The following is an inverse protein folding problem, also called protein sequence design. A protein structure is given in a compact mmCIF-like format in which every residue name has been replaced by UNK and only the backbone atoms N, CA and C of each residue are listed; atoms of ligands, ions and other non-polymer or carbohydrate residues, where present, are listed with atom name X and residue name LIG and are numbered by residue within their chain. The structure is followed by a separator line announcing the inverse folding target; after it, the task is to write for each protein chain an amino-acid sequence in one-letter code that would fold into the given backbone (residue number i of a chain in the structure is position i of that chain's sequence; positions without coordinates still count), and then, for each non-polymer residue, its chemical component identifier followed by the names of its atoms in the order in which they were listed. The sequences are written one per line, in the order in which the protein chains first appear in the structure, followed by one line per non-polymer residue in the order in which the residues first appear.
data_IF_728094126843
#
_entry.id   IF_728094126843
#
_cell.length_a   1.000
_cell.length_b   1.000
_cell.length_c   1.000
_cell.angle_alpha   90.00
_cell.angle_beta   90.00
_cell.angle_gamma   90.00
#
_symmetry.space_group_name_H-M   'P 1'
#
loop_
_entity.id
_entity.type
_entity.pdbx_description
1 polymer ?
#
# COMPACT_ATOMS: atom_id res chain seq x y z
N UNK A 1 -44.30 15.20 35.16
CA UNK A 1 -43.03 13.66 34.69
C UNK A 1 -41.54 14.01 34.63
N UNK A 2 -40.80 13.96 35.79
CA UNK A 2 -39.15 14.19 35.67
C UNK A 2 -39.05 12.87 34.59
N UNK A 3 -38.85 14.09 33.23
CA UNK A 3 -37.51 13.67 32.18
C UNK A 3 -36.44 12.95 33.41
N UNK A 4 -36.36 11.87 33.44
CA UNK A 4 -35.29 10.89 33.80
C UNK A 4 -34.24 11.23 32.60
N UNK A 5 -33.25 12.06 33.34
CA UNK A 5 -32.16 12.19 31.99
C UNK A 5 -31.13 11.04 31.77
N UNK A 6 -31.67 10.64 30.30
CA UNK A 6 -30.82 9.34 30.06
C UNK A 6 -29.23 9.59 30.31
N UNK A 7 -28.60 8.58 31.53
CA UNK A 7 -27.22 8.74 31.35
C UNK A 7 -26.65 7.82 29.87
N UNK A 8 -25.83 8.37 29.63
CA UNK A 8 -25.03 8.07 28.38
C UNK A 8 -24.13 6.72 28.88
N UNK A 9 -24.14 5.83 28.16
CA UNK A 9 -23.48 4.69 28.67
C UNK A 9 -22.18 4.51 27.74
N UNK A 10 -21.77 4.10 28.98
CA UNK A 10 -19.96 4.11 28.33
C UNK A 10 -19.54 2.76 28.11
N UNK A 11 -19.06 2.21 26.78
CA UNK A 11 -18.41 1.31 26.55
C UNK A 11 -16.88 1.26 25.88
N UNK A 12 -16.14 0.59 26.49
CA UNK A 12 -14.72 -0.24 25.93
C UNK A 12 -15.13 -1.01 25.55
N UNK A 13 -14.65 -0.54 23.41
CA UNK A 13 -14.43 -1.30 23.09
C UNK A 13 -12.66 -2.25 22.66
N UNK A 14 -12.30 -3.27 23.03
CA UNK A 14 -11.08 -3.65 22.86
C UNK A 14 -10.21 -3.63 24.50
N UNK A 15 -8.58 -3.58 24.53
CA UNK A 15 -7.94 -3.55 23.09
C UNK A 15 -8.25 -4.76 21.74
N UNK A 16 -8.52 -5.90 22.56
CA UNK A 16 -8.54 -7.41 21.59
C UNK A 16 -9.73 -7.68 21.47
N UNK A 17 -10.48 -7.16 20.51
CA UNK A 17 -11.78 -7.53 19.86
C UNK A 17 -11.17 -7.62 17.95
N UNK A 18 -11.80 -9.25 17.31
CA UNK A 18 -11.83 -9.38 16.18
C UNK A 18 -12.26 -8.39 15.04
N UNK A 19 -12.75 -7.38 15.21
CA UNK A 19 -12.93 -6.37 14.52
C UNK A 19 -12.22 -5.21 14.26
N UNK A 20 -11.32 -5.61 15.72
CA UNK A 20 -9.99 -4.20 15.64
C UNK A 20 -9.25 -5.19 15.06
N UNK A 21 -8.59 -5.04 13.71
CA UNK A 21 -7.74 -5.56 12.78
C UNK A 21 -6.20 -4.73 13.52
N UNK A 22 -5.49 -5.14 14.42
CA UNK A 22 -4.31 -4.87 15.23
C UNK A 22 -5.02 -5.02 16.60
N UNK A 23 -4.62 -3.42 17.45
CA UNK A 23 -4.71 -3.15 18.65
C UNK A 23 -5.07 -2.05 18.78
N UNK A 24 -6.60 -1.71 18.92
CA UNK A 24 -7.57 -0.33 19.45
C UNK A 24 -8.15 -0.55 20.75
N UNK A 25 -8.51 0.31 21.15
CA UNK A 25 -9.27 0.66 22.17
C UNK A 25 -9.94 1.89 22.29
N UNK A 26 -11.24 1.94 22.00
CA UNK A 26 -12.33 2.74 21.62
C UNK A 26 -13.10 2.88 23.17
N UNK A 27 -13.56 3.95 23.83
CA UNK A 27 -14.37 4.47 24.46
C UNK A 27 -15.58 5.05 23.75
N UNK A 28 -16.40 4.54 23.92
CA UNK A 28 -17.67 5.13 22.87
C UNK A 28 -18.87 5.17 24.29
N UNK A 29 -19.04 6.10 23.81
CA UNK A 29 -20.39 6.91 24.58
C UNK A 29 -21.63 6.44 24.10
N UNK A 30 -23.06 5.65 24.16
CA UNK A 30 -23.57 5.55 23.41
C UNK A 30 -25.24 6.10 24.02
N UNK A 31 -25.87 6.74 23.18
CA UNK A 31 -27.75 6.88 24.07
C UNK A 31 -28.42 5.51 23.51
N UNK A 32 -28.29 4.43 23.77
CA UNK A 32 -29.09 3.44 22.89
C UNK A 32 -28.21 3.04 21.72
N UNK A 33 -28.77 2.60 20.68
CA UNK A 33 -28.35 2.76 19.90
C UNK A 33 -27.53 3.82 18.86
N UNK A 34 -27.36 4.91 19.47
CA UNK A 34 -26.29 6.06 18.78
C UNK A 34 -25.73 5.97 19.46
N UNK A 35 -24.44 6.53 19.02
CA UNK A 35 -23.12 6.80 19.17
C UNK A 35 -22.98 8.17 19.17
N UNK A 36 -22.97 8.26 20.18
CA UNK A 36 -22.48 10.23 21.03
C UNK A 36 -21.29 11.01 20.66
N UNK A 37 -20.48 9.75 21.16
CA UNK A 37 -18.84 10.45 21.23
C UNK A 37 -18.10 9.32 20.94
N UNK A 38 -17.12 9.19 20.09
CA UNK A 38 -15.89 8.02 20.40
C UNK A 38 -15.00 8.94 20.68
N UNK A 39 -13.92 8.23 21.51
CA UNK A 39 -12.54 8.71 22.26
C UNK A 39 -11.36 7.65 21.52
N UNK A 40 -10.78 7.24 20.36
CA UNK A 40 -9.81 6.52 19.87
C UNK A 40 -8.42 6.59 20.95
N UNK A 41 -8.71 5.66 21.48
CA UNK A 41 -7.11 5.12 22.31
C UNK A 41 -6.38 4.70 21.43
N UNK A 42 -5.43 5.21 21.33
CA UNK A 42 -4.01 4.87 20.05
C UNK A 42 -2.26 5.05 20.69
N UNK A 43 -1.51 4.00 20.31
CA UNK A 43 0.14 4.50 21.31
C UNK A 43 0.20 3.04 21.45
N UNK A 44 -1.14 1.58 21.54
CA UNK A 44 -0.82 -0.01 22.19
C UNK A 44 0.17 -0.14 21.17
N UNK A 45 0.84 0.11 20.01
CA UNK A 45 1.83 0.21 19.09
C UNK A 45 2.90 1.10 19.16
N UNK A 46 2.39 1.75 19.61
CA UNK A 46 3.91 2.73 20.18
C UNK A 46 5.01 2.23 19.70
N UNK A 47 6.28 2.12 19.02
CA UNK A 47 8.02 1.58 19.45
C UNK A 47 8.90 2.62 19.31
N UNK A 48 8.38 3.79 19.30
CA UNK A 48 9.60 4.90 19.60
C UNK A 48 10.50 5.09 17.88
N UNK A 49 9.71 4.63 16.91
CA UNK A 49 10.84 4.22 15.60
C UNK A 49 11.24 5.58 15.24
N UNK A 50 10.56 6.48 15.05
CA UNK A 50 11.65 7.84 14.70
C UNK A 50 12.87 7.85 15.63
N UNK A 51 12.51 7.89 17.13
CA UNK A 51 14.05 7.98 18.10
C UNK A 51 14.41 6.86 17.70
N UNK A 52 14.55 5.77 17.42
CA UNK A 52 15.34 4.63 16.81
C UNK A 52 16.40 5.21 15.61
N UNK A 53 15.79 5.49 14.72
CA UNK A 53 15.84 5.82 13.37
C UNK A 53 17.27 7.31 13.50
N UNK A 54 16.89 7.86 14.42
CA UNK A 54 18.37 8.80 14.83
C UNK A 54 19.03 8.57 15.03
N UNK A 55 19.60 7.18 15.76
CA UNK A 55 20.68 6.33 15.94
C UNK A 55 21.04 5.66 15.15
N UNK A 56 20.66 5.61 14.14
CA UNK A 56 20.55 4.25 12.57
C UNK A 56 21.15 5.16 11.72
N UNK A 57 22.19 4.74 10.99
CA UNK A 57 22.56 5.14 9.54
C UNK A 57 21.22 5.11 7.87
N UNK A 58 20.90 5.61 7.41
CA UNK A 58 20.06 5.86 6.39
C UNK A 58 19.85 4.57 5.80
N UNK A 59 20.90 3.20 5.90
CA UNK A 59 20.72 2.18 4.98
C UNK A 59 20.17 1.63 6.22
N UNK A 60 20.40 1.33 7.32
CA UNK A 60 19.75 0.57 8.79
C UNK A 60 18.82 1.17 8.73
N UNK A 61 18.00 2.51 8.37
CA UNK A 61 16.90 2.93 8.91
C UNK A 61 15.43 2.66 8.02
N UNK A 62 15.98 1.96 6.63
CA UNK A 62 15.40 1.50 5.43
C UNK A 62 14.23 0.03 5.92
N UNK A 63 14.73 -0.68 7.27
CA UNK A 63 13.70 -1.86 7.05
C UNK A 63 12.60 -1.22 8.30
N UNK A 64 12.95 -0.11 8.62
CA UNK A 64 11.88 0.95 10.01
C UNK A 64 10.86 0.64 9.22
N UNK A 65 11.11 1.61 7.87
CA UNK A 65 9.83 1.95 7.08
C UNK A 65 8.97 0.51 6.34
N UNK A 66 9.48 -0.31 6.25
CA UNK A 66 9.12 -1.86 5.92
C UNK A 66 7.73 -2.47 6.98
N UNK A 67 8.06 -2.14 8.32
CA UNK A 67 7.14 -2.28 9.77
C UNK A 67 6.17 -1.34 10.01
N UNK A 68 5.99 -0.04 9.14
CA UNK A 68 5.13 0.98 9.51
C UNK A 68 3.91 0.48 8.72
N UNK A 69 3.85 0.65 7.77
CA UNK A 69 2.55 -0.44 7.11
C UNK A 69 3.62 -1.65 6.53
N UNK A 70 2.62 -2.74 7.29
CA UNK A 70 3.19 -3.72 7.43
C UNK A 70 2.66 -5.01 5.83
N UNK A 71 1.63 -3.88 5.73
CA UNK A 71 0.79 -4.67 4.21
C UNK A 71 1.13 -4.12 3.04
N UNK A 72 2.36 -3.02 3.23
CA UNK A 72 2.49 -2.53 1.82
C UNK A 72 4.06 -1.97 1.78
N UNK A 73 4.92 -2.69 2.37
CA UNK A 73 6.54 -2.30 2.91
C UNK A 73 6.76 -1.65 2.11
N UNK A 74 7.12 -2.24 0.93
CA UNK A 74 7.93 -1.76 -0.53
C UNK A 74 7.71 -0.62 -0.86
N UNK A 75 5.88 -0.14 -0.68
CA UNK A 75 5.62 1.65 -0.44
C UNK A 75 6.14 2.00 0.02
N UNK A 76 6.54 2.00 1.68
CA UNK A 76 6.83 2.73 2.39
C UNK A 76 8.72 2.85 2.39
N UNK A 77 9.02 1.87 1.94
CA UNK A 77 10.77 1.92 1.64
C UNK A 77 10.87 2.95 0.29
N UNK A 78 9.97 2.42 -0.61
CA UNK A 78 10.17 3.57 -1.86
C UNK A 78 9.66 4.82 -1.48
N UNK A 79 8.58 5.41 -0.92
CA UNK A 79 8.06 6.41 0.37
C UNK A 79 9.92 7.22 0.46
N UNK A 80 10.13 6.25 1.52
CA UNK A 80 11.61 6.83 2.04
C UNK A 80 12.92 7.26 1.11
N UNK A 81 13.21 5.87 0.26
CA UNK A 81 14.35 5.83 -0.84
C UNK A 81 13.73 7.28 -1.82
N UNK A 82 12.72 7.75 -1.92
CA UNK A 82 12.31 9.23 -3.24
C UNK A 82 12.95 10.02 -2.12
N UNK A 83 12.96 10.25 -0.79
CA UNK A 83 13.23 11.09 0.01
C UNK A 83 14.82 11.68 0.21
N UNK A 84 15.60 10.17 0.51
CA UNK A 84 16.81 10.24 0.48
C UNK A 84 17.80 10.58 -0.80
N UNK A 85 17.07 10.45 -1.96
CA UNK A 85 17.79 10.53 -3.41
C UNK A 85 17.55 11.68 -3.93
N UNK A 86 15.97 12.20 -3.30
CA UNK A 86 15.58 13.67 -3.64
C UNK A 86 16.62 15.10 -2.71
N UNK A 87 17.24 14.36 -1.50
CA UNK A 87 18.21 15.31 -0.34
C UNK A 87 19.44 14.96 -1.14
N UNK A 88 20.00 13.81 -1.66
CA UNK A 88 21.25 13.53 -2.38
C UNK A 88 21.22 14.05 -3.83
N UNK A 89 20.46 14.38 -4.29
CA UNK A 89 20.30 15.15 -5.80
C UNK A 89 20.79 14.20 -7.30
N UNK A 90 20.27 12.68 -6.67
CA UNK A 90 20.65 11.38 -7.46
C UNK A 90 19.83 10.93 -7.83
N UNK A 91 19.53 10.65 -9.97
CA UNK A 91 18.32 9.80 -10.29
C UNK A 91 18.83 8.36 -10.65
N UNK A 92 17.75 7.86 -9.75
CA UNK A 92 17.62 6.36 -10.23
C UNK A 92 17.89 5.58 -11.40
N UNK A 93 17.97 4.85 -12.12
CA UNK A 93 18.01 4.70 -13.29
C UNK A 93 16.61 3.69 -13.88
N UNK A 94 16.30 4.02 -15.47
CA UNK A 94 15.18 3.76 -15.59
C UNK A 94 14.61 2.43 -15.45
N UNK A 95 15.32 1.33 -15.44
CA UNK A 95 14.84 -0.17 -15.04
C UNK A 95 14.39 -0.37 -13.86
N UNK A 96 15.44 0.75 -12.50
CA UNK A 96 15.43 0.43 -11.24
C UNK A 96 13.82 1.19 -10.94
N UNK A 97 13.62 2.09 -11.64
CA UNK A 97 12.08 2.88 -11.47
C UNK A 97 11.14 2.11 -11.83
N UNK A 98 11.12 1.55 -13.18
CA UNK A 98 9.82 0.35 -13.82
C UNK A 98 9.87 -0.44 -12.76
N UNK A 99 10.86 -1.12 -12.35
CA UNK A 99 10.86 -2.33 -10.96
C UNK A 99 10.51 -1.81 -9.90
N UNK A 100 10.70 -0.26 -9.07
CA UNK A 100 10.01 -0.12 -8.12
C UNK A 100 8.67 0.49 -8.19
N UNK A 101 7.69 0.77 -9.53
CA UNK A 101 6.58 1.20 -9.47
C UNK A 101 6.23 -0.44 -9.80
N UNK A 102 6.40 -1.15 -10.61
CA UNK A 102 5.92 -2.36 -10.58
C UNK A 102 5.54 -3.36 -9.08
N UNK A 103 6.29 -2.90 -8.36
CA UNK A 103 6.27 -3.69 -6.82
C UNK A 103 5.65 -2.51 -6.07
N UNK A 104 5.42 -1.29 -6.12
CA UNK A 104 4.78 -0.24 -5.99
C UNK A 104 2.94 -1.01 -5.86
N UNK A 105 2.87 -1.23 -7.68
CA UNK A 105 1.27 -1.50 -7.64
C UNK A 105 1.06 -3.09 -7.28
N UNK A 106 2.10 -3.99 -6.95
CA UNK A 106 1.86 -5.20 -6.50
C UNK A 106 1.54 -4.84 -4.85
N UNK A 107 2.54 -4.01 -4.07
CA UNK A 107 2.18 -3.59 -2.70
C UNK A 107 0.43 -3.07 -2.96
N UNK A 108 0.00 -2.32 -3.70
CA UNK A 108 -1.35 -1.39 -3.52
C UNK A 108 -2.60 -2.66 -3.61
N UNK A 109 -2.18 -4.23 -4.55
CA UNK A 109 -3.12 -4.57 -4.72
C UNK A 109 -2.71 -5.46 -3.10
N UNK A 110 -2.12 -5.92 -3.04
CA UNK A 110 -1.79 -6.46 -1.22
C UNK A 110 -2.26 -5.38 -0.31
N UNK A 111 -2.59 -4.42 -0.41
CA UNK A 111 -3.30 -3.54 0.95
C UNK A 111 -4.73 -3.48 0.22
N UNK A 112 -4.94 -3.34 -1.03
CA UNK A 112 -6.71 -3.08 -0.75
C UNK A 112 -7.35 -4.41 -1.13
N UNK A 113 -6.66 -5.61 -1.54
CA UNK A 113 -7.39 -6.87 -0.88
C UNK A 113 -7.24 -7.57 0.04
N UNK A 114 -6.39 -6.98 1.23
CA UNK A 114 -6.74 -7.19 2.50
C UNK A 114 -7.73 -5.92 2.93
N UNK A 115 -7.58 -4.93 2.68
CA UNK A 115 -8.74 -3.86 3.03
C UNK A 115 -10.54 -4.46 2.82
N UNK A 116 -10.36 -4.61 1.50
CA UNK A 116 -11.81 -5.08 0.74
C UNK A 116 -12.24 -6.28 1.58
N UNK A 117 -11.53 -7.48 1.39
CA UNK A 117 -11.59 -8.68 1.84
C UNK A 117 -11.44 -8.57 3.84
N UNK A 118 -11.03 -7.69 4.67
CA UNK A 118 -11.21 -7.82 6.05
C UNK A 118 -12.62 -6.85 6.05
N UNK A 119 -12.74 -5.71 5.19
CA UNK A 119 -14.03 -5.15 5.14
C UNK A 119 -15.27 -6.25 5.41
N UNK A 120 -14.97 -6.90 4.23
CA UNK A 120 -16.41 -7.83 3.94
C UNK A 120 -16.09 -9.13 4.88
N UNK A 121 -15.46 -9.03 5.66
CA UNK A 121 -14.97 -10.24 6.93
C UNK A 121 -15.83 -9.59 8.33
N UNK A 122 -15.62 -7.99 8.27
CA UNK A 122 -16.16 -7.60 9.75
C UNK A 122 -17.67 -7.31 9.63
N UNK A 123 -18.03 -7.19 8.13
CA UNK A 123 -19.24 -6.82 8.12
C UNK A 123 -20.22 -8.45 7.69
N UNK A 124 -19.84 -9.18 7.91
CA UNK A 124 -19.78 -10.96 8.19
C UNK A 124 -19.84 -11.77 6.95
N UNK A 125 -18.87 -11.45 6.11
CA UNK A 125 -18.76 -12.41 4.75
C UNK A 125 -17.61 -12.98 4.72
N UNK A 126 -17.90 -14.63 4.85
CA UNK A 126 -16.51 -15.06 5.29
C UNK A 126 -15.87 -15.19 4.13
N UNK A 127 -16.27 -15.56 2.97
CA UNK A 127 -15.58 -16.19 1.87
C UNK A 127 -15.10 -15.24 0.98
N UNK A 128 -14.83 -13.93 0.67
CA UNK A 128 -14.13 -13.10 0.12
C UNK A 128 -12.95 -13.13 0.68
N UNK A 129 -12.64 -13.34 2.34
CA UNK A 129 -10.82 -13.04 2.63
C UNK A 129 -10.29 -14.84 2.22
N UNK A 130 -10.64 -16.00 2.50
CA UNK A 130 -10.35 -16.76 1.75
C UNK A 130 -9.97 -16.96 0.05
N UNK A 131 -10.54 -16.60 -0.49
CA UNK A 131 -10.49 -16.12 -2.26
C UNK A 131 -9.55 -15.16 -2.52
N UNK A 132 -9.38 -14.13 -1.40
CA UNK A 132 -8.31 -13.03 -1.78
C UNK A 132 -6.57 -13.61 -1.05
N UNK A 133 -6.91 -13.98 0.14
CA UNK A 133 -5.81 -14.65 0.39
C UNK A 133 -4.79 -15.68 -0.51
N UNK A 134 -4.92 -16.43 -1.03
CA UNK A 134 -4.85 -16.90 -2.01
C UNK A 134 -3.94 -16.48 -2.87
N UNK A 135 -4.70 -15.48 -3.62
CA UNK A 135 -3.68 -14.27 -4.29
C UNK A 135 -3.04 -13.80 -4.18
N UNK A 136 -2.91 -13.19 -2.49
CA UNK A 136 -2.08 -12.59 -1.51
C UNK A 136 -0.99 -13.46 -1.70
N UNK A 137 -1.06 -14.44 -1.53
CA UNK A 137 0.12 -15.91 -1.48
C UNK A 137 1.56 -15.88 -2.42
N UNK A 138 0.04 -16.05 -3.69
CA UNK A 138 0.94 -15.47 -5.06
C UNK A 138 1.56 -14.27 -5.09
N UNK A 139 1.08 -12.92 -4.51
CA UNK A 139 1.85 -12.32 -4.71
C UNK A 139 3.06 -12.16 -3.82
N UNK A 140 2.81 -12.57 -2.64
CA UNK A 140 4.55 -12.81 -1.47
C UNK A 140 5.24 -13.37 -2.47
N UNK A 141 5.04 -14.66 -2.76
CA UNK A 141 6.13 -15.62 -3.21
C UNK A 141 6.84 -14.57 -4.65
N UNK A 142 6.12 -13.49 -5.20
CA UNK A 142 6.70 -12.45 -6.04
C UNK A 142 7.51 -11.63 -5.51
N UNK A 143 7.59 -11.84 -3.60
CA UNK A 143 8.46 -10.70 -3.07
C UNK A 143 9.04 -11.84 -2.35
N UNK A 144 9.16 -12.71 -2.10
CA UNK A 144 10.13 -13.92 -1.65
C UNK A 144 11.13 -14.22 -3.37
N UNK A 145 10.83 -14.37 -3.88
CA UNK A 145 11.62 -14.44 -5.20
C UNK A 145 12.04 -13.56 -5.90
N UNK A 146 12.16 -12.03 -5.40
CA UNK A 146 12.43 -10.96 -5.28
C UNK A 146 14.02 -10.45 -4.48
N UNK A 147 13.42 -10.89 -3.34
CA UNK A 147 14.16 -10.44 -1.54
C UNK A 147 15.10 -11.37 -1.30
N UNK A 148 13.66 -12.84 -0.97
CA UNK A 148 14.29 -13.68 -0.42
C UNK A 148 13.30 -13.70 1.19
N UNK A 149 12.62 -12.53 1.07
CA UNK A 149 11.54 -12.61 2.07
C UNK A 149 10.08 -12.18 1.43
N UNK A 150 9.26 -12.57 2.04
CA UNK A 150 7.73 -12.98 2.36
C UNK A 150 7.16 -11.60 2.32
N UNK A 151 7.68 -10.40 3.26
CA UNK A 151 6.86 -9.65 3.72
C UNK A 151 8.00 -8.65 3.68
N UNK A 152 8.69 -8.25 4.80
CA UNK A 152 9.66 -7.40 4.94
C UNK A 152 10.98 -7.66 4.22
N UNK A 153 10.93 -6.57 3.29
CA UNK A 153 11.94 -7.36 2.14
C UNK A 153 13.45 -6.69 1.81
N UNK A 154 13.42 -4.95 2.80
CA UNK A 154 14.56 -4.67 2.54
C UNK A 154 15.07 -4.32 0.65
N UNK A 155 14.77 -4.11 0.02
CA UNK A 155 14.43 -4.34 -1.47
C UNK A 155 14.64 -3.40 -2.33
N UNK A 156 14.13 -2.06 -1.80
CA UNK A 156 14.13 -0.83 -2.27
C UNK A 156 15.27 -0.30 -1.49
N UNK A 157 16.31 0.20 -2.23
CA UNK A 157 16.94 1.58 -0.94
C UNK A 157 17.32 2.61 -1.62
N UNK A 158 18.18 3.73 -0.83
CA UNK A 158 18.72 4.71 -1.67
C UNK A 158 19.47 4.50 -2.64
N UNK A 159 19.03 5.13 -4.02
CA UNK A 159 19.83 4.93 -5.19
C UNK A 159 19.16 4.02 -6.28
N UNK A 160 17.95 3.04 -5.81
CA UNK A 160 17.42 2.30 -7.19
C UNK A 160 16.83 1.23 -6.28
N UNK A 161 17.52 -0.22 -6.88
CA UNK A 161 17.09 -1.62 -6.32
C UNK A 161 18.24 -2.78 -5.75
N UNK A 162 18.14 -3.74 -4.11
CA UNK A 162 19.43 -4.06 -4.40
C UNK A 162 19.56 -5.25 -5.04
N UNK A 163 18.61 -5.65 -6.04
CA UNK A 163 18.80 -6.96 -7.06
C UNK A 163 18.74 -6.65 -7.84
N UNK A 164 18.54 -7.55 -8.91
CA UNK A 164 17.60 -7.48 -10.11
C UNK A 164 17.26 -8.44 -10.41
N UNK A 165 15.91 -8.32 -11.27
CA UNK A 165 14.80 -9.54 -11.37
C UNK A 165 15.22 -10.52 -12.26
N UNK A 166 14.56 -11.87 -12.05
CA UNK A 166 15.35 -13.13 -12.69
C UNK A 166 14.26 -12.63 -14.15
N UNK A 167 14.54 -13.24 -14.98
CA UNK A 167 13.93 -13.53 -16.44
C UNK A 167 12.50 -13.63 -16.02
N UNK A 168 12.27 -15.20 -16.11
CA UNK A 168 10.89 -15.83 -15.22
C UNK A 168 9.96 -15.45 -14.23
N UNK A 169 10.44 -14.58 -13.34
CA UNK A 169 10.07 -13.84 -12.38
C UNK A 169 9.06 -12.56 -13.42
N UNK A 170 9.76 -11.84 -14.29
CA UNK A 170 8.84 -11.14 -15.00
C UNK A 170 7.87 -11.85 -15.93
N UNK A 171 7.93 -12.90 -16.29
CA UNK A 171 6.89 -13.48 -17.09
C UNK A 171 6.15 -14.19 -16.14
N UNK A 172 6.00 -14.62 -14.80
CA UNK A 172 5.29 -15.11 -14.18
C UNK A 172 4.62 -13.62 -13.39
N UNK A 173 4.95 -13.13 -13.14
CA UNK A 173 3.70 -11.71 -13.11
C UNK A 173 3.16 -10.90 -14.40
N UNK A 174 3.61 -11.07 -15.53
CA UNK A 174 2.77 -11.09 -16.73
C UNK A 174 1.61 -12.22 -16.70
N UNK A 175 1.53 -13.19 -16.37
CA UNK A 175 0.65 -14.66 -16.24
C UNK A 175 -0.04 -14.59 -15.16
N UNK A 176 -0.16 -13.83 -13.71
CA UNK A 176 -0.60 -13.19 -12.69
C UNK A 176 -1.27 -12.23 -13.39
N UNK A 177 -0.82 -11.09 -14.09
CA UNK A 177 -1.63 -10.09 -14.67
C UNK A 177 -2.89 -10.06 -15.71
N UNK A 178 -3.07 -11.63 -16.13
CA UNK A 178 -4.01 -12.05 -17.31
C UNK A 178 -5.31 -13.04 -16.41
N UNK A 179 -4.87 -13.69 -15.41
CA UNK A 179 -5.57 -14.64 -13.98
C UNK A 179 -6.05 -13.52 -13.37
N UNK A 180 -5.45 -12.58 -12.63
CA UNK A 180 -6.05 -11.88 -11.29
C UNK A 180 -7.07 -11.10 -11.67
N UNK A 181 -7.56 -10.37 -12.86
CA UNK A 181 -9.10 -9.60 -13.06
C UNK A 181 -9.93 -10.35 -12.82
N UNK A 182 -10.15 -12.06 -13.17
CA UNK A 182 -10.94 -13.27 -13.06
C UNK A 182 -11.50 -12.98 -11.23
N UNK A 183 -10.60 -13.24 -10.39
CA UNK A 183 -10.94 -13.33 -9.37
C UNK A 183 -11.69 -11.83 -8.46
N UNK A 184 -11.43 -10.87 -9.35
CA UNK A 184 -11.58 -9.72 -8.90
C UNK A 184 -13.38 -9.44 -9.31
N UNK A 185 -13.47 -9.95 -10.34
CA UNK A 185 -14.88 -10.00 -11.09
C UNK A 185 -15.62 -10.88 -10.24
N UNK A 186 -15.05 -11.96 -9.72
CA UNK A 186 -15.83 -13.28 -8.93
C UNK A 186 -15.97 -12.42 -7.15
N UNK A 187 -15.25 -11.84 -6.61
CA UNK A 187 -15.16 -10.90 -5.51
C UNK A 187 -16.41 -9.50 -5.64
N UNK A 188 -16.11 -9.23 -6.90
CA UNK A 188 -17.36 -8.13 -7.51
C UNK A 188 -18.93 -8.56 -7.04
N UNK A 189 -19.07 -10.01 -8.26
CA UNK A 189 -20.25 -10.45 -8.71
C UNK A 189 -20.58 -10.95 -6.92
N UNK A 190 -19.82 -11.41 -6.10
CA UNK A 190 -20.13 -11.58 -3.97
C UNK A 190 -20.49 -10.19 -3.65
N UNK A 191 -20.05 -9.34 -3.90
CA UNK A 191 -20.42 -8.17 -2.81
C UNK A 191 -20.80 -6.76 -3.34
N UNK A 192 -20.59 -6.80 -4.68
CA UNK A 192 -20.92 -5.37 -5.40
C UNK A 192 -22.89 -5.18 -5.90
N UNK A 193 -23.34 -6.39 -6.10
CA UNK A 193 -24.87 -6.98 -5.94
C UNK A 193 -25.69 -7.15 -4.80
N UNK A 194 -24.97 -7.41 -3.62
CA UNK A 194 -25.30 -7.79 -2.85
C UNK A 194 -26.34 -6.56 -1.85
N UNK A 195 -27.41 -7.17 -1.83
CA UNK A 195 -28.26 -5.92 -0.84
C UNK A 195 -27.79 -5.65 0.36
N UNK A 196 -27.62 -6.81 1.22
CA UNK A 196 -26.76 -6.81 2.48
C UNK A 196 -25.88 -5.59 2.91
N UNK A 197 -25.05 -6.06 1.72
CA UNK A 197 -23.22 -5.28 1.61
C UNK A 197 -23.58 -3.94 1.33
N UNK A 198 -24.80 -3.67 0.52
CA UNK A 198 -25.11 -2.09 0.45
C UNK A 198 -25.58 -1.59 1.44
N UNK A 199 -27.11 -2.19 2.12
CA UNK A 199 -27.69 -1.65 3.69
C UNK A 199 -26.13 -1.16 4.59
N UNK A 200 -25.31 -2.11 4.40
CA UNK A 200 -24.42 -1.70 5.62
C UNK A 200 -23.41 -0.93 5.23
N UNK A 201 -23.12 -0.22 3.76
CA UNK A 201 -22.24 0.60 3.78
C UNK A 201 -22.37 1.82 2.12
N UNK A 202 -23.88 1.51 1.71
CA UNK A 202 -24.05 2.92 1.37
C UNK A 202 -25.17 3.74 2.73
N UNK A 203 -24.71 4.90 2.52
CA UNK A 203 -25.23 6.06 3.00
C UNK A 203 -24.44 6.22 4.45
N UNK A 204 -23.45 5.48 4.94
CA UNK A 204 -22.63 4.95 6.65
C UNK A 204 -21.40 5.76 5.84
N UNK A 205 -20.84 6.39 6.67
CA UNK A 205 -19.44 7.34 6.67
C UNK A 205 -19.09 8.13 6.00
N UNK A 206 -20.63 9.19 5.55
CA UNK A 206 -20.49 10.18 4.17
C UNK A 206 -19.32 11.42 5.22
N UNK A 207 -18.65 11.69 4.17
CA UNK A 207 -17.78 12.74 4.57
C UNK A 207 -17.87 13.90 3.05
N UNK A 208 -17.96 15.25 3.55
CA UNK A 208 -18.31 16.13 2.78
C UNK A 208 -16.96 16.32 2.22
N UNK A 209 -16.71 17.22 0.32
CA UNK A 209 -15.15 17.04 0.48
C UNK A 209 -14.67 18.59 1.18
N UNK A 210 -15.25 19.19 1.68
CA UNK A 210 -14.98 20.38 2.62
C UNK A 210 -14.12 19.82 3.90
N UNK A 211 -15.28 19.38 5.06
CA UNK A 211 -14.57 18.29 5.82
C UNK A 211 -13.29 17.22 5.73
N UNK A 212 -13.29 16.92 4.71
CA UNK A 212 -12.18 15.93 4.17
C UNK A 212 -10.74 16.49 4.04
N UNK A 213 -10.85 17.66 3.30
CA UNK A 213 -9.64 18.94 3.40
C UNK A 213 -9.59 19.21 4.57
N UNK A 214 -10.57 20.10 5.25
CA UNK A 214 -10.06 20.54 6.63
C UNK A 214 -9.10 19.38 8.00
N UNK A 215 -9.80 18.14 7.75
CA UNK A 215 -9.38 16.92 8.46
C UNK A 215 -7.86 16.47 8.01
N UNK A 216 -7.73 17.30 6.88
CA UNK A 216 -6.10 16.64 6.63
C UNK A 216 -6.42 15.29 5.76
N UNK A 217 -7.36 14.62 5.58
CA UNK A 217 -7.29 13.35 4.85
C UNK A 217 -6.90 13.34 3.11
N UNK A 218 -6.53 11.75 2.86
CA UNK A 218 -6.00 11.71 1.66
C UNK A 218 -6.30 10.30 1.14
N UNK A 219 -6.07 9.99 -0.05
CA UNK A 219 -6.15 9.29 -0.86
C UNK A 219 -7.48 8.47 -0.95
N UNK A 220 -8.06 7.42 -1.08
CA UNK A 220 -9.72 7.08 -1.60
C UNK A 220 -10.59 7.82 -0.54
N UNK A 221 -9.91 8.78 0.55
CA UNK A 221 -11.22 8.90 1.81
C UNK A 221 -11.76 10.23 0.72
N UNK A 222 -10.72 10.88 -0.10
CA UNK A 222 -11.02 12.34 -1.06
C UNK A 222 -11.67 11.91 -1.88
N UNK A 223 -11.01 10.90 -2.91
CA UNK A 223 -11.30 10.60 -4.37
C UNK A 223 -12.85 10.27 -3.63
N UNK A 224 -13.09 9.37 -2.59
CA UNK A 224 -14.93 8.72 -2.46
C UNK A 224 -15.72 9.86 -2.12
N UNK A 225 -14.63 11.30 -1.90
CA UNK A 225 -15.68 12.42 -2.20
C UNK A 225 -15.77 13.50 -3.13
N UNK A 226 -15.66 13.17 -3.74
CA UNK A 226 -15.64 13.56 -5.25
C UNK A 226 -14.28 14.41 -5.56
N UNK A 227 -13.10 14.62 -4.86
CA UNK A 227 -11.57 15.17 -5.36
C UNK A 227 -11.38 14.56 -6.05
N UNK A 228 -11.00 15.25 -7.65
CA UNK A 228 -9.93 14.75 -8.44
C UNK A 228 -8.60 14.36 -8.30
N UNK A 229 -7.53 13.95 -6.60
CA UNK A 229 -6.85 14.26 -6.31
C UNK A 229 -6.02 12.84 -6.20
N UNK A 230 -4.43 12.47 -6.93
CA UNK A 230 -3.90 11.59 -6.88
C UNK A 230 -2.08 11.75 -7.17
N UNK A 231 -1.59 11.53 -6.54
CA UNK A 231 0.25 11.94 -6.74
C UNK A 231 0.68 11.75 -7.68
N UNK A 232 0.23 10.19 -8.10
CA UNK A 232 0.97 9.86 -9.29
C UNK A 232 0.49 11.03 -10.78
N UNK A 233 -0.34 11.62 -10.61
CA UNK A 233 -0.67 11.78 -11.69
C UNK A 233 -0.14 14.04 -11.45
N UNK A 234 -1.04 14.37 -10.22
CA UNK A 234 -0.76 15.74 -10.02
C UNK A 234 1.30 16.05 -9.25
N UNK A 235 1.35 15.17 -9.10
CA UNK A 235 2.88 15.32 -8.96
C UNK A 235 3.81 13.69 -9.18
N UNK A 236 3.69 13.66 -10.31
CA UNK A 236 4.51 11.76 -11.05
C UNK A 236 5.72 11.90 -10.68
N UNK A 237 6.13 10.60 -9.75
CA UNK A 237 7.21 10.26 -9.34
C UNK A 237 7.61 9.83 -10.03
N UNK A 238 9.32 9.25 -10.91
CA UNK A 238 10.00 8.12 -11.39
C UNK A 238 9.31 8.17 -12.71
N UNK A 239 8.79 6.76 -12.96
CA UNK A 239 7.75 6.90 -14.42
C UNK A 239 6.26 6.82 -14.85
N UNK A 240 5.66 7.08 -13.74
CA UNK A 240 4.18 7.41 -13.63
C UNK A 240 3.65 8.27 -14.23
N UNK A 241 4.59 9.18 -15.20
CA UNK A 241 3.78 9.90 -15.90
C UNK A 241 4.15 9.79 -17.45
N UNK A 242 4.77 8.27 -17.66
CA UNK A 242 4.68 7.31 -19.08
C UNK A 242 3.52 6.41 -19.20
N UNK A 243 2.67 6.39 -18.17
CA UNK A 243 1.85 4.69 -17.64
C UNK A 243 0.79 5.76 -17.95
N UNK A 244 0.00 4.69 -18.82
CA UNK A 244 -1.61 5.48 -18.45
C UNK A 244 -2.64 4.23 -17.88
N UNK A 245 -3.19 5.02 -17.42
CA UNK A 245 -4.16 4.30 -15.73
C UNK A 245 -5.52 5.59 -15.71
N UNK A 246 -6.36 5.38 -15.53
CA UNK A 246 -7.41 6.05 -15.05
C UNK A 246 -7.58 6.26 -13.55
N UNK A 247 -8.22 7.48 -12.63
CA UNK A 247 -8.51 7.44 -11.52
C UNK A 247 -9.92 7.31 -11.20
N UNK A 248 -10.21 6.39 -10.56
CA UNK A 248 -11.71 6.54 -10.08
C UNK A 248 -12.12 7.24 -8.90
N UNK A 249 -13.27 7.86 -8.81
CA UNK A 249 -13.69 9.22 -8.26
C UNK A 249 -15.30 8.82 -7.50
N UNK A 250 -15.32 8.71 -6.60
CA UNK A 250 -17.06 8.78 -5.77
C UNK A 250 -17.53 10.16 -6.03
N UNK A 251 -18.71 9.50 -6.02
CA UNK A 251 -20.15 10.83 -5.78
C UNK A 251 -20.46 10.89 -4.37
N UNK A 252 -20.48 10.13 -3.76
CA UNK A 252 -21.67 10.50 -2.61
C UNK A 252 -20.52 10.80 -1.32
N UNK A 253 -19.57 9.80 -1.26
CA UNK A 253 -18.68 10.16 -0.06
C UNK A 253 -18.74 8.74 0.37
N UNK A 254 -19.81 8.02 0.56
CA UNK A 254 -19.71 6.97 1.51
C UNK A 254 -18.81 6.07 1.90
N UNK A 255 -19.22 4.75 2.81
CA UNK A 255 -17.82 3.63 2.59
C UNK A 255 -18.37 2.77 1.11
N UNK A 256 -19.62 2.57 0.41
CA UNK A 256 -19.89 1.80 -0.94
C UNK A 256 -18.75 2.41 -1.56
N UNK A 257 -18.72 4.04 -1.76
CA UNK A 257 -18.08 4.12 -3.07
C UNK A 257 -16.37 3.94 -3.23
N UNK A 258 -15.91 4.39 -1.80
CA UNK A 258 -14.69 3.88 -1.29
C UNK A 258 -14.13 2.57 -1.36
N UNK A 259 -15.42 1.87 -1.15
CA UNK A 259 -15.23 0.20 -1.92
C UNK A 259 -15.01 0.03 -3.15
N UNK A 260 -15.96 0.89 -3.81
CA UNK A 260 -15.84 0.36 -5.10
C UNK A 260 -14.65 1.11 -6.05
N UNK A 261 -14.04 2.50 -5.53
CA UNK A 261 -13.01 3.04 -5.56
C UNK A 261 -11.46 1.86 -5.59
N UNK A 262 -11.31 0.94 -4.92
CA UNK A 262 -10.28 0.31 -4.12
C UNK A 262 -10.76 -0.86 -5.44
N UNK A 263 -11.74 -1.37 -5.88
CA UNK A 263 -11.89 -2.30 -6.82
C UNK A 263 -11.18 -1.51 -8.26
N UNK A 264 -12.04 -0.71 -8.22
CA UNK A 264 -11.43 -0.13 -9.62
C UNK A 264 -9.49 0.02 -9.48
N UNK A 265 -9.51 0.58 -8.42
CA UNK A 265 -7.73 0.98 -8.43
C UNK A 265 -6.86 -0.56 -8.43
N UNK A 266 -7.09 -1.82 -8.02
CA UNK A 266 -6.78 -2.92 -8.36
C UNK A 266 -6.84 -3.24 -9.96
N UNK A 267 -7.96 -3.01 -10.34
CA UNK A 267 -7.66 -3.32 -12.11
C UNK A 267 -7.16 -2.12 -12.42
N UNK A 268 -7.21 -0.72 -12.25
CA UNK A 268 -5.93 -0.08 -12.93
C UNK A 268 -4.18 -0.66 -12.33
N UNK A 269 -4.18 -1.17 -11.44
CA UNK A 269 -2.66 -1.30 -10.79
C UNK A 269 -2.14 -2.78 -11.82
N UNK A 270 -3.58 -3.32 -12.25
CA UNK A 270 -3.16 -4.95 -12.90
C UNK A 270 -2.45 -3.85 -14.58
N UNK A 271 -3.35 -3.15 -14.77
CA UNK A 271 -3.21 -2.69 -16.44
C UNK A 271 -1.54 -2.05 -16.40
N UNK A 272 -1.32 -0.97 -15.12
CA UNK A 272 0.06 -0.27 -14.64
C UNK A 272 0.81 -1.89 -14.68
N UNK A 273 0.34 -2.67 -13.87
CA UNK A 273 1.71 -3.80 -13.98
C UNK A 273 1.68 -4.58 -15.44
N UNK A 274 0.76 -4.31 -16.14
CA UNK A 274 1.12 -5.05 -18.09
C UNK A 274 1.70 -4.02 -18.42
N UNK A 275 2.02 -2.90 -18.30
CA UNK A 275 2.67 -1.85 -19.00
C UNK A 275 3.96 -1.89 -18.67
N UNK A 276 4.37 -1.90 -17.26
CA UNK A 276 5.38 -2.12 -16.55
C UNK A 276 6.39 -3.52 -16.98
N UNK A 277 5.34 -4.89 -16.88
CA UNK A 277 6.17 -5.95 -17.55
C UNK A 277 6.25 -5.59 -19.12
N UNK A 278 5.66 -5.45 -20.16
CA UNK A 278 5.98 -4.66 -21.23
C UNK A 278 7.48 -3.77 -21.66
N UNK A 279 7.66 -2.80 -20.64
CA UNK A 279 8.40 -1.90 -20.70
C UNK A 279 10.36 -2.90 -20.69
N UNK A 280 9.77 -3.57 -19.28
CA UNK A 280 10.55 -4.47 -19.17
C UNK A 280 11.56 -5.50 -19.76
N UNK A 281 10.82 -5.27 -20.69
CA UNK A 281 10.82 -6.80 -21.23
C UNK A 281 11.65 -5.78 -22.62
N UNK A 282 11.34 -4.76 -23.14
CA UNK A 282 11.44 -3.96 -24.28
C UNK A 282 13.03 -3.40 -23.74
N UNK A 283 14.08 -2.85 -25.11
CA UNK A 283 15.14 -2.36 -24.45
C UNK A 283 15.18 -0.95 -23.83
N UNK A 284 14.36 -0.26 -23.32
CA UNK A 284 14.08 0.37 -22.47
C UNK A 284 13.73 -0.30 -20.53
N UNK A 285 13.86 -1.21 -20.96
CA UNK A 285 14.43 -2.20 -19.86
C UNK A 285 15.18 -2.69 -19.50
N UNK A 286 16.66 -2.20 -20.24
CA UNK A 286 17.47 -2.72 -20.36
C UNK A 286 18.56 -2.10 -19.61
N UNK A 287 19.45 -2.01 -18.27
CA UNK A 287 20.08 -1.18 -18.03
C UNK A 287 20.32 -1.19 -16.19
N UNK A 288 21.75 -0.62 -15.65
CA UNK A 288 21.24 -0.71 -14.10
C UNK A 288 20.12 -0.87 -13.54
N UNK A 289 19.96 -1.44 -12.49
CA UNK A 289 19.40 -1.34 -11.87
C UNK A 289 18.99 -0.38 -10.33
N UNK A 290 20.19 -0.10 -10.24
CA UNK A 290 20.89 0.72 -9.51
C UNK A 290 21.86 2.19 -9.96
N UNK A 291 21.82 3.05 -9.12
CA UNK A 291 22.88 4.39 -9.06
C UNK A 291 24.02 3.90 -9.86
N UNK A 292 25.08 4.03 -10.30
CA UNK A 292 26.42 3.67 -10.92
C UNK A 292 27.41 3.96 -10.02
N UNK A 293 26.77 5.44 -9.53
CA UNK A 293 27.90 5.82 -8.19
C UNK A 293 28.24 4.64 -6.99
N UNK A 294 29.47 4.50 -6.81
CA UNK A 294 29.77 3.60 -5.43
C UNK A 294 29.91 4.01 -4.43
N UNK A 295 29.70 5.54 -4.28
CA UNK A 295 29.60 6.09 -2.97
C UNK A 295 28.25 6.27 -2.37
N UNK A 296 27.23 5.63 -3.18
CA UNK A 296 26.02 5.78 -2.64
C UNK A 296 25.32 3.95 -2.72
N UNK A 297 25.67 4.00 -3.71
CA UNK A 297 25.49 1.62 -3.71
C UNK A 297 26.08 0.92 -3.89
N UNK A 298 26.81 0.12 -2.88
CA UNK A 298 27.84 -0.39 -2.86
C UNK A 298 28.03 -1.27 -4.33
N UNK A 299 29.16 -1.45 -4.67
CA UNK A 299 29.58 -2.11 -6.06
C UNK A 299 29.14 -4.06 -5.88
N UNK A 300 29.25 -4.02 -7.23
CA UNK A 300 28.86 -5.45 -7.22
C UNK A 300 29.69 -6.48 -6.59
N UNK A 301 29.86 -7.11 -6.46
CA UNK A 301 30.48 -8.74 -5.82
C UNK A 301 31.74 -8.84 -6.43
N UNK A 302 31.11 -9.27 -7.83
CA UNK A 302 32.37 -9.07 -8.72
C UNK A 302 33.69 -7.93 -8.43
N UNK A 303 33.22 -6.67 -8.97
CA UNK A 303 34.09 -5.90 -9.04
C UNK A 303 34.50 -5.59 -7.62
N UNK A 304 33.80 -5.23 -6.73
CA UNK A 304 34.46 -5.51 -5.28
C UNK A 304 35.84 -6.62 -4.73
N UNK A 305 35.75 -7.52 -5.34
CA UNK A 305 37.14 -8.45 -5.25
C UNK A 305 38.01 -8.60 -6.14
N UNK A 306 37.81 -7.50 -7.13
CA UNK A 306 38.79 -7.08 -8.01
C UNK A 306 39.30 -5.80 -8.34
N UNK A 307 39.06 -5.03 -7.35
CA UNK A 307 39.28 -3.63 -7.19
C UNK A 307 39.55 -3.02 -6.31
N UNK A 308 40.36 -2.23 -5.45
CA UNK A 308 40.86 -1.52 -4.28
C UNK A 308 39.78 -0.61 -3.75
N UNK A 309 39.65 0.66 -5.04
CA UNK A 309 38.50 1.30 -4.57
C UNK A 309 37.05 0.66 -4.52
N UNK A 310 36.56 -0.24 -5.52
CA UNK A 310 35.35 -1.03 -4.76
C UNK A 310 35.66 -1.48 -3.82
N UNK A 311 36.64 -2.53 -2.93
CA UNK A 311 36.41 -2.70 -1.44
C UNK A 311 36.30 -1.65 -0.67
N UNK A 312 37.60 -0.39 -0.97
CA UNK A 312 37.10 0.91 -0.05
C UNK A 312 35.56 1.44 0.18
N UNK A 313 34.93 1.50 -1.20
CA UNK A 313 33.77 1.90 -1.25
C UNK A 313 32.54 1.00 -0.28
N UNK A 314 33.28 -0.21 -0.16
CA UNK A 314 32.10 -1.12 0.19
C UNK A 314 32.24 -1.24 1.95
N UNK A 315 33.97 -0.92 2.70
CA UNK A 315 33.83 -0.86 3.60
C UNK A 315 33.25 0.52 4.31
#
# INVERSE_FOLDING_TARGET
MTEATVRPFTINFGPQHPAAHGVLRMVLELDGEVVTRVDPHIGLLHRGTEKLIEQKTYLQAVPYFDRLDYVAPINQEHAYALAVEKLLGITVPKRGQLIRVLYSEIGRILSHMLNVTTQALDVGALTPPLWGFEEREKLMVFYERASGSRMHAAYVRPGGVHQDLPQKLIDDIGHFCDTHPKVLDDIETLLTGNRIFKQRNVDIGVVTLEDAFAHGFTGVMVRGSGAAWDLRKSQPYECYSELDFDIPIGKNGDNYDRYLIRMQEMREAVKIMKQCVNKLSSAEGAGPVSSTDGKIVPPKRGEMKQSMEALIHHF
#
